data_IF_517850126564
#
_entry.id   IF_517850126564
#
_cell.length_a   1.000
_cell.length_b   1.000
_cell.length_c   1.000
_cell.angle_alpha   90.00
_cell.angle_beta   90.00
_cell.angle_gamma   90.00
#
_symmetry.space_group_name_H-M   'P 1'
#
loop_
_entity.id
_entity.type
_entity.pdbx_description
1 polymer ?
#
# COMPACT_ATOMS: atom_id res chain seq x y z
N UNK A 1 -11.51 21.45 -47.06
CA UNK A 1 -10.61 21.70 -48.20
C UNK A 1 -9.05 21.48 -47.12
N UNK A 2 -8.23 20.50 -47.57
CA UNK A 2 -7.21 19.96 -46.80
C UNK A 2 -6.03 20.95 -47.96
N UNK A 3 -4.92 21.10 -47.51
CA UNK A 3 -4.03 20.13 -47.71
C UNK A 3 -2.61 19.84 -46.13
N UNK A 4 -2.24 18.53 -46.38
CA UNK A 4 -0.93 18.10 -45.55
C UNK A 4 0.05 18.59 -45.21
N UNK A 5 0.93 18.89 -44.02
CA UNK A 5 2.01 18.17 -43.36
C UNK A 5 3.23 18.37 -44.02
N UNK A 6 4.11 18.37 -43.06
CA UNK A 6 5.90 18.40 -43.72
C UNK A 6 6.53 17.00 -43.74
N UNK A 7 7.06 16.68 -44.85
CA UNK A 7 8.90 15.98 -44.42
C UNK A 7 8.56 14.51 -43.63
N UNK A 8 8.25 13.65 -44.33
CA UNK A 8 9.57 11.94 -43.90
C UNK A 8 9.80 11.54 -45.46
N UNK A 9 11.11 11.51 -45.31
CA UNK A 9 11.93 10.93 -46.59
C UNK A 9 11.52 9.55 -46.81
N UNK A 10 10.71 8.66 -46.97
CA UNK A 10 10.63 7.48 -46.85
C UNK A 10 10.22 7.14 -48.39
N UNK A 11 11.65 7.11 -49.37
CA UNK A 11 10.91 6.34 -50.42
C UNK A 11 10.96 4.77 -50.96
N UNK A 12 9.14 4.68 -50.69
CA UNK A 12 8.78 3.23 -50.86
C UNK A 12 9.01 2.60 -51.80
N UNK A 13 9.96 1.67 -52.44
CA UNK A 13 9.83 1.79 -53.88
C UNK A 13 11.33 0.78 -54.80
N UNK A 14 12.38 0.95 -53.55
CA UNK A 14 13.47 0.06 -53.51
C UNK A 14 14.17 -0.01 -52.24
N UNK A 15 13.99 -1.24 -52.42
CA UNK A 15 15.35 -1.98 -51.14
C UNK A 15 16.94 -1.72 -51.31
N UNK A 16 16.73 -0.46 -50.57
CA UNK A 16 18.34 -0.12 -50.52
C UNK A 16 18.41 1.11 -49.51
N UNK A 17 18.72 0.54 -48.60
CA UNK A 17 19.24 1.54 -47.84
C UNK A 17 20.96 1.80 -47.75
N UNK A 18 20.97 3.36 -48.05
CA UNK A 18 22.40 3.56 -48.52
C UNK A 18 22.75 4.43 -47.34
N UNK A 19 23.26 3.33 -46.79
CA UNK A 19 24.25 3.21 -45.68
C UNK A 19 25.40 4.20 -45.98
N UNK A 20 25.92 5.33 -45.98
CA UNK A 20 27.68 6.05 -46.44
C UNK A 20 27.11 7.69 -46.41
N UNK A 21 27.53 7.79 -45.29
CA UNK A 21 28.49 9.50 -45.43
C UNK A 21 29.62 9.57 -46.36
N UNK A 22 29.25 10.72 -47.19
CA UNK A 22 30.15 11.24 -47.69
C UNK A 22 29.99 12.18 -49.05
N UNK A 23 28.78 13.04 -48.55
CA UNK A 23 27.48 14.41 -49.86
C UNK A 23 27.76 15.60 -49.08
N UNK A 24 28.40 15.75 -47.77
CA UNK A 24 28.52 17.16 -47.58
C UNK A 24 30.01 18.20 -47.98
N UNK A 25 30.95 17.31 -48.87
CA UNK A 25 31.74 17.78 -49.23
C UNK A 25 31.60 18.49 -50.71
N UNK A 26 30.70 18.55 -51.14
CA UNK A 26 30.37 19.37 -52.77
C UNK A 26 29.38 20.45 -52.64
N UNK A 27 28.89 21.29 -51.59
CA UNK A 27 28.30 21.98 -51.63
C UNK A 27 28.58 23.60 -51.63
N UNK A 28 30.29 23.63 -51.80
CA UNK A 28 30.80 25.03 -51.47
C UNK A 28 31.44 24.75 -53.02
N UNK A 29 31.13 25.15 -54.27
CA UNK A 29 31.80 25.68 -55.24
C UNK A 29 30.90 26.29 -55.96
N UNK A 30 31.45 27.48 -56.77
CA UNK A 30 30.71 28.50 -57.57
C UNK A 30 30.73 27.97 -58.52
N UNK A 31 29.82 28.07 -59.37
CA UNK A 31 29.35 27.59 -61.40
C UNK A 31 31.03 27.58 -61.77
N UNK A 32 31.23 26.80 -61.85
CA UNK A 32 31.95 26.66 -63.60
C UNK A 32 33.09 25.12 -63.63
N UNK A 33 32.96 23.98 -64.94
CA UNK A 33 33.64 23.23 -64.83
C UNK A 33 33.78 21.77 -64.62
N UNK A 34 32.72 20.99 -66.01
CA UNK A 34 33.26 19.23 -65.69
C UNK A 34 34.07 18.86 -66.41
N UNK A 35 34.27 18.22 -65.52
CA UNK A 35 35.34 16.43 -65.40
C UNK A 35 35.36 15.74 -66.50
N UNK A 36 35.56 15.03 -67.27
CA UNK A 36 34.85 13.69 -67.62
C UNK A 36 36.20 12.75 -67.59
N UNK A 37 35.73 10.93 -67.04
CA UNK A 37 36.15 9.88 -67.09
C UNK A 37 37.76 9.37 -67.32
N UNK A 38 37.86 8.46 -66.94
CA UNK A 38 38.22 7.03 -67.26
C UNK A 38 38.70 6.24 -66.14
N UNK A 39 38.04 5.22 -65.95
CA UNK A 39 38.32 3.54 -65.54
C UNK A 39 38.62 2.46 -66.19
N UNK A 40 40.10 2.28 -66.07
CA UNK A 40 40.79 1.05 -66.86
C UNK A 40 40.66 -0.32 -65.45
N UNK A 41 40.36 -1.40 -65.99
CA UNK A 41 39.73 -2.71 -65.03
C UNK A 41 41.15 -3.30 -65.27
N UNK A 42 41.99 -3.52 -63.95
CA UNK A 42 42.57 -4.92 -63.81
C UNK A 42 42.49 -5.57 -62.96
N UNK A 43 42.25 -7.20 -63.35
CA UNK A 43 41.91 -8.44 -62.91
C UNK A 43 42.70 -9.00 -61.79
N UNK A 44 42.04 -8.83 -60.95
CA UNK A 44 42.91 -9.50 -59.31
C UNK A 44 43.00 -10.79 -59.19
N UNK A 45 43.61 -10.81 -58.16
CA UNK A 45 44.26 -12.65 -57.86
C UNK A 45 43.10 -13.43 -57.39
N UNK A 46 42.96 -15.09 -57.19
CA UNK A 46 41.56 -16.06 -56.90
C UNK A 46 41.23 -16.03 -55.74
N UNK A 47 40.16 -15.43 -55.04
CA UNK A 47 39.40 -15.72 -54.19
C UNK A 47 39.73 -16.60 -52.89
N UNK A 48 40.45 -17.57 -53.43
CA UNK A 48 41.12 -18.42 -52.89
C UNK A 48 42.41 -18.25 -51.50
N UNK A 49 43.20 -18.22 -52.28
CA UNK A 49 44.20 -17.49 -51.86
C UNK A 49 44.00 -16.07 -51.05
N UNK A 50 43.04 -14.81 -51.18
CA UNK A 50 42.92 -13.79 -50.53
C UNK A 50 42.09 -14.25 -48.92
N UNK A 51 41.33 -14.98 -49.12
CA UNK A 51 40.76 -15.94 -47.83
C UNK A 51 41.40 -16.55 -47.09
N UNK A 52 42.78 -16.76 -47.14
CA UNK A 52 43.59 -18.23 -46.57
C UNK A 52 44.11 -16.72 -45.36
N UNK A 53 45.23 -15.97 -46.50
CA UNK A 53 45.88 -14.73 -45.73
C UNK A 53 44.65 -13.97 -44.42
N UNK A 54 44.14 -14.02 -44.85
CA UNK A 54 42.97 -13.13 -43.68
C UNK A 54 42.76 -13.64 -42.98
N UNK A 55 42.49 -15.18 -42.47
CA UNK A 55 42.19 -15.88 -41.46
C UNK A 55 43.43 -15.94 -40.38
N UNK A 56 44.38 -16.10 -40.68
CA UNK A 56 45.59 -16.04 -39.87
C UNK A 56 45.87 -14.48 -39.69
N UNK A 57 46.15 -13.95 -40.13
CA UNK A 57 46.26 -12.63 -39.52
C UNK A 57 44.65 -12.20 -38.36
N UNK A 58 44.33 -12.40 -38.85
CA UNK A 58 42.82 -12.24 -37.94
C UNK A 58 43.04 -13.15 -36.46
N UNK A 59 43.55 -14.69 -35.90
CA UNK A 59 43.75 -15.13 -34.53
C UNK A 59 44.58 -14.31 -34.03
N UNK A 60 45.79 -13.55 -34.80
CA UNK A 60 47.33 -13.47 -33.95
C UNK A 60 46.42 -11.84 -32.90
N UNK A 61 45.29 -10.94 -33.57
CA UNK A 61 45.13 -9.75 -32.60
C UNK A 61 43.82 -9.90 -32.45
N UNK A 62 43.31 -11.07 -31.68
CA UNK A 62 42.36 -11.13 -30.70
C UNK A 62 43.00 -11.69 -29.35
N UNK A 63 44.44 -11.77 -29.10
CA UNK A 63 44.57 -12.43 -27.68
C UNK A 63 45.30 -11.34 -26.58
N UNK A 64 45.89 -10.30 -27.47
CA UNK A 64 46.28 -8.77 -26.49
C UNK A 64 45.47 -8.30 -26.24
N UNK A 65 44.11 -7.85 -27.04
CA UNK A 65 42.81 -6.80 -26.48
C UNK A 65 42.20 -7.23 -25.52
N UNK A 66 42.24 -8.75 -24.93
CA UNK A 66 41.83 -9.33 -23.78
C UNK A 66 42.60 -9.64 -22.30
N UNK A 67 43.95 -9.42 -22.28
CA UNK A 67 44.90 -8.91 -21.74
C UNK A 67 44.40 -7.66 -21.07
N UNK A 68 44.54 -6.64 -22.22
CA UNK A 68 44.78 -4.86 -21.53
C UNK A 68 42.96 -4.93 -20.93
N UNK A 69 41.69 -5.48 -21.02
CA UNK A 69 40.49 -5.10 -20.66
C UNK A 69 41.05 -6.04 -19.37
N UNK A 70 41.23 -6.89 -19.17
CA UNK A 70 41.49 -7.71 -17.52
C UNK A 70 42.28 -6.93 -16.71
N UNK A 71 43.60 -6.20 -17.06
CA UNK A 71 44.18 -5.23 -16.19
C UNK A 71 43.14 -4.17 -16.12
N UNK A 72 42.75 -3.31 -16.64
CA UNK A 72 41.64 -2.11 -16.71
C UNK A 72 40.96 -2.50 -15.81
N UNK A 73 40.24 -3.79 -15.80
CA UNK A 73 39.13 -4.02 -14.31
C UNK A 73 39.82 -4.20 -13.44
N UNK A 74 40.97 -5.00 -13.45
CA UNK A 74 41.97 -4.67 -12.37
C UNK A 74 41.92 -3.41 -11.42
N UNK A 75 42.75 -3.08 -12.50
CA UNK A 75 43.06 -1.29 -11.51
C UNK A 75 41.85 -0.90 -11.46
N UNK A 76 40.67 -0.62 -11.90
CA UNK A 76 39.24 0.07 -11.18
C UNK A 76 39.14 -0.71 -10.24
N UNK A 77 38.73 -1.64 -10.15
CA UNK A 77 38.73 -2.72 -8.83
C UNK A 77 39.94 -2.29 -7.69
N UNK A 78 40.88 -2.49 -8.07
CA UNK A 78 42.11 -1.79 -6.43
C UNK A 78 41.75 -0.54 -6.71
N UNK A 79 41.40 0.33 -7.08
CA UNK A 79 40.65 1.75 -6.74
C UNK A 79 40.09 1.95 -5.88
N UNK A 80 38.97 0.69 -6.04
CA UNK A 80 37.48 1.20 -5.17
C UNK A 80 37.93 0.60 -3.99
N UNK A 81 38.94 -0.90 -4.01
CA UNK A 81 39.60 -1.11 -3.06
C UNK A 81 40.57 -1.07 -1.61
N UNK A 82 41.14 -0.19 -2.54
CA UNK A 82 42.29 0.82 -1.56
C UNK A 82 42.84 1.97 -1.81
N UNK A 83 41.76 3.31 -2.30
CA UNK A 83 41.69 4.57 -1.88
C UNK A 83 41.18 4.84 -0.80
N UNK A 84 41.73 6.03 0.15
CA UNK A 84 40.90 6.97 1.19
C UNK A 84 40.07 7.59 1.02
N UNK A 85 39.65 7.83 -0.41
CA UNK A 85 38.32 8.38 -0.28
C UNK A 85 37.13 8.14 -0.12
N UNK A 86 37.27 6.76 0.58
CA UNK A 86 36.07 5.99 1.02
C UNK A 86 35.25 6.89 2.18
N UNK A 87 35.74 7.83 2.80
CA UNK A 87 35.27 8.44 3.77
C UNK A 87 34.22 9.78 3.37
N UNK A 88 34.65 10.46 2.31
CA UNK A 88 34.46 11.34 1.39
C UNK A 88 32.85 11.05 0.80
N UNK A 89 33.11 9.65 0.63
CA UNK A 89 31.64 9.20 -0.80
C UNK A 89 30.60 8.54 0.36
N UNK A 90 31.49 7.80 1.51
CA UNK A 90 30.57 6.89 2.69
C UNK A 90 29.31 7.99 3.09
N UNK A 91 30.17 9.64 3.45
CA UNK A 91 29.52 10.67 4.20
C UNK A 91 28.27 11.05 2.63
N UNK A 92 28.67 11.30 1.68
CA UNK A 92 27.76 11.71 0.69
C UNK A 92 26.89 10.90 0.94
N UNK A 93 26.77 9.59 0.64
CA UNK A 93 26.01 8.63 0.15
C UNK A 93 25.12 8.45 1.18
N UNK A 94 26.04 8.16 2.51
CA UNK A 94 24.71 8.38 3.86
C UNK A 94 23.59 9.19 3.99
N UNK A 95 24.22 10.70 3.84
CA UNK A 95 23.48 11.74 3.43
C UNK A 95 22.66 11.75 2.56
N UNK A 96 22.99 11.16 1.39
CA UNK A 96 21.77 11.31 0.16
C UNK A 96 20.91 10.07 0.35
N UNK A 97 21.66 8.73 0.79
CA UNK A 97 20.92 8.03 1.03
C UNK A 97 19.49 7.78 2.55
N UNK A 98 19.80 8.84 3.16
CA UNK A 98 19.18 9.16 3.93
C UNK A 98 17.72 10.38 3.85
N UNK A 99 18.24 11.33 3.09
CA UNK A 99 17.46 12.01 2.34
C UNK A 99 16.54 11.06 0.91
N UNK A 100 17.05 10.19 0.64
CA UNK A 100 16.45 9.26 -0.38
C UNK A 100 15.53 8.39 0.48
N UNK A 101 15.63 7.99 1.91
CA UNK A 101 15.11 7.21 2.86
C UNK A 101 13.79 7.88 3.36
N UNK A 102 14.35 9.16 3.79
CA UNK A 102 13.02 10.43 3.87
C UNK A 102 11.99 10.54 2.93
N UNK A 103 12.41 10.44 1.46
CA UNK A 103 11.42 10.94 -0.03
C UNK A 103 10.90 9.42 -0.26
N UNK A 104 11.03 8.54 -0.31
CA UNK A 104 10.72 7.33 -0.31
C UNK A 104 10.20 6.00 1.00
N UNK A 105 10.58 6.48 2.06
CA UNK A 105 9.77 5.95 3.33
C UNK A 105 8.48 6.40 3.22
N UNK A 106 7.49 5.38 3.34
CA UNK A 106 6.39 6.01 3.59
C UNK A 106 6.24 7.16 4.82
N UNK A 107 6.14 8.04 4.16
CA UNK A 107 5.88 9.26 5.64
C UNK A 107 4.33 9.15 5.89
N UNK A 108 4.13 7.79 6.61
CA UNK A 108 3.08 8.03 7.25
C UNK A 108 2.33 9.24 8.36
N UNK A 109 1.57 10.24 6.95
CA UNK A 109 1.04 11.45 7.32
C UNK A 109 0.19 10.48 8.49
N UNK A 110 0.78 11.00 9.63
CA UNK A 110 -0.50 10.54 11.04
C UNK A 110 -1.21 11.74 11.00
N UNK A 111 -2.71 11.54 11.76
CA UNK A 111 -2.91 10.04 12.00
C UNK A 111 -3.63 9.24 10.88
N UNK A 112 -3.38 7.82 10.90
CA UNK A 112 -3.61 6.83 9.64
C UNK A 112 -4.90 6.61 10.25
N UNK A 113 -6.21 6.14 9.76
CA UNK A 113 -7.54 6.06 9.78
C UNK A 113 -7.55 5.05 9.09
N UNK A 114 -8.52 4.03 9.96
CA UNK A 114 -9.26 2.97 9.33
C UNK A 114 -10.43 2.07 9.36
N UNK A 115 -11.09 1.60 8.55
CA UNK A 115 -12.72 1.48 9.09
C UNK A 115 -12.79 -0.20 9.03
N UNK A 116 -13.37 -0.86 9.36
CA UNK A 116 -13.75 -2.44 9.93
C UNK A 116 -15.30 -2.41 10.68
N UNK A 117 -15.49 -3.32 9.93
CA UNK A 117 -16.56 -4.61 10.68
C UNK A 117 -16.03 -5.50 11.38
N UNK A 118 -16.53 -6.00 12.58
CA UNK A 118 -16.12 -6.64 13.47
C UNK A 118 -17.67 -7.33 14.02
N UNK A 119 -18.11 -8.93 13.51
CA UNK A 119 -19.01 -9.61 13.77
C UNK A 119 -18.66 -10.87 14.81
N UNK A 120 -19.47 -10.56 15.87
CA UNK A 120 -19.10 -11.77 17.22
C UNK A 120 -20.58 -12.53 17.46
N UNK A 121 -20.49 -13.90 17.27
CA UNK A 121 -21.58 -14.68 17.49
C UNK A 121 -21.53 -15.28 18.91
N UNK A 122 -22.98 -15.70 19.62
CA UNK A 122 -22.85 -15.99 20.98
C UNK A 122 -23.48 -17.11 20.78
N UNK A 123 -23.12 -17.89 20.90
CA UNK A 123 -24.49 -19.21 21.40
C UNK A 123 -24.49 -19.79 22.15
N UNK A 124 -25.65 -20.14 22.75
CA UNK A 124 -25.66 -20.63 24.37
C UNK A 124 -26.66 -22.25 23.75
N UNK A 125 -26.37 -23.54 24.49
CA UNK A 125 -27.18 -24.68 24.24
C UNK A 125 -27.93 -25.15 25.21
N UNK A 126 -28.73 -25.86 25.11
CA UNK A 126 -29.78 -25.85 25.86
C UNK A 126 -29.48 -28.14 26.16
N UNK A 127 -28.50 -28.89 26.00
CA UNK A 127 -28.64 -30.20 26.12
C UNK A 127 -29.72 -30.81 27.01
N UNK A 128 -30.47 -30.73 28.11
CA UNK A 128 -31.62 -30.57 28.91
C UNK A 128 -32.74 -31.32 28.00
N UNK A 129 -33.79 -32.19 28.64
CA UNK A 129 -34.74 -32.48 28.23
C UNK A 129 -35.97 -31.60 28.53
N UNK A 130 -35.35 -30.54 29.36
CA UNK A 130 -36.39 -29.59 29.49
C UNK A 130 -36.08 -28.07 29.13
N UNK A 131 -37.19 -27.05 29.39
CA UNK A 131 -36.54 -25.66 28.70
C UNK A 131 -35.48 -25.11 29.72
N UNK A 132 -34.68 -24.30 29.47
CA UNK A 132 -34.17 -23.60 30.19
C UNK A 132 -33.94 -22.09 29.98
N UNK A 133 -33.97 -21.36 30.99
CA UNK A 133 -34.10 -19.94 31.07
C UNK A 133 -32.76 -19.06 31.13
N UNK A 134 -32.00 -18.35 30.16
CA UNK A 134 -30.93 -17.61 30.37
C UNK A 134 -31.18 -16.00 30.28
N UNK A 135 -29.80 -15.64 30.72
CA UNK A 135 -29.43 -14.23 30.97
C UNK A 135 -28.49 -13.95 30.07
N UNK A 136 -28.00 -13.54 29.41
CA UNK A 136 -26.70 -12.77 28.95
C UNK A 136 -26.67 -11.29 28.90
N UNK A 137 -25.74 -10.85 29.71
CA UNK A 137 -25.57 -9.15 29.68
C UNK A 137 -24.15 -8.84 28.89
N UNK A 138 -24.12 -8.10 27.65
CA UNK A 138 -23.58 -8.04 26.47
C UNK A 138 -23.50 -6.38 26.23
N UNK A 139 -21.80 -5.41 27.08
CA UNK A 139 -21.35 -4.34 26.85
C UNK A 139 -21.94 -3.35 25.61
N UNK A 140 -22.51 -2.32 25.75
CA UNK A 140 -23.15 -1.23 24.85
C UNK A 140 -21.28 -1.22 24.68
N UNK A 141 -20.76 -0.68 23.68
CA UNK A 141 -19.28 -0.02 23.54
C UNK A 141 -19.48 1.15 23.86
N UNK A 142 -18.39 1.90 24.44
CA UNK A 142 -18.09 3.20 24.48
C UNK A 142 -16.48 3.41 23.80
N UNK A 143 -16.81 5.28 23.60
CA UNK A 143 -15.53 5.69 22.46
C UNK A 143 -14.62 5.75 23.37
N UNK A 144 -13.50 4.93 22.52
CA UNK A 144 -11.97 4.99 23.38
C UNK A 144 -11.32 6.25 22.78
N UNK A 145 -10.56 7.44 23.38
CA UNK A 145 -9.25 7.85 23.35
C UNK A 145 -7.90 7.58 24.01
N UNK A 146 -6.94 8.23 23.33
CA UNK A 146 -5.29 8.30 23.60
C UNK A 146 -5.24 8.17 25.35
N UNK A 147 -6.61 8.64 26.32
CA UNK A 147 -6.56 8.19 27.64
C UNK A 147 -7.77 7.17 28.43
N UNK A 148 -7.91 6.28 27.52
CA UNK A 148 -8.90 5.47 27.48
C UNK A 148 -10.57 5.71 27.56
N UNK A 149 -10.85 5.87 28.40
CA UNK A 149 -11.82 6.71 27.90
C UNK A 149 -12.44 8.16 28.21
N UNK A 150 -11.67 8.94 29.16
CA UNK A 150 -11.13 10.37 29.16
C UNK A 150 -11.57 11.30 28.15
N UNK A 151 -12.36 12.40 27.83
CA UNK A 151 -12.72 13.01 26.64
C UNK A 151 -11.29 14.16 27.55
N UNK A 152 -10.34 13.98 28.30
CA UNK A 152 -9.45 15.25 28.55
C UNK A 152 -8.01 14.66 28.90
N UNK A 153 -7.00 14.99 28.64
CA UNK A 153 -5.79 14.64 29.48
C UNK A 153 -5.27 15.21 29.92
N UNK A 154 -4.53 16.44 30.36
CA UNK A 154 -4.06 17.33 31.09
C UNK A 154 -4.75 18.49 31.22
N UNK A 155 -4.73 18.66 32.55
CA UNK A 155 -5.46 20.03 33.15
C UNK A 155 -4.39 21.09 33.37
N UNK A 156 -4.03 22.25 32.72
CA UNK A 156 -3.05 23.09 32.79
C UNK A 156 -3.52 24.44 33.29
N UNK A 157 -3.96 24.41 34.65
CA UNK A 157 -4.48 25.24 35.66
C UNK A 157 -5.63 26.30 35.24
N UNK A 158 -6.94 25.29 34.74
CA UNK A 158 -8.04 25.37 33.73
C UNK A 158 -8.24 25.49 32.80
N UNK A 159 -7.29 25.27 31.93
CA UNK A 159 -7.63 24.69 30.37
C UNK A 159 -6.97 22.89 30.09
N UNK A 160 -8.08 22.34 30.01
CA UNK A 160 -7.93 21.08 29.36
C UNK A 160 -7.55 20.88 27.91
N UNK A 161 -6.63 20.18 28.01
CA UNK A 161 -6.39 19.53 26.68
C UNK A 161 -7.14 18.48 26.32
N UNK A 162 -8.05 18.35 25.20
CA UNK A 162 -8.47 17.43 24.90
C UNK A 162 -7.92 15.83 24.66
N UNK A 163 -8.31 15.29 24.96
CA UNK A 163 -7.84 13.57 24.09
C UNK A 163 -8.49 13.49 22.95
N UNK A 164 -7.44 12.68 22.12
CA UNK A 164 -7.33 12.09 20.52
C UNK A 164 -8.30 10.88 20.53
N UNK A 165 -9.24 10.95 19.85
CA UNK A 165 -9.96 9.78 19.46
C UNK A 165 -9.12 8.53 19.14
N UNK A 166 -9.17 7.61 19.76
CA UNK A 166 -8.67 6.38 18.98
C UNK A 166 -9.16 5.05 18.62
N UNK A 167 -10.19 4.88 18.95
CA UNK A 167 -11.25 4.06 18.45
C UNK A 167 -12.58 4.70 18.54
N UNK A 168 -13.85 4.75 17.47
CA UNK A 168 -15.18 5.05 16.97
C UNK A 168 -15.62 4.25 17.12
N UNK A 169 -16.92 3.72 17.26
CA UNK A 169 -17.88 2.43 17.13
C UNK A 169 -19.30 3.45 16.88
N UNK A 170 -19.07 3.29 15.14
CA UNK A 170 -20.16 3.97 14.48
C UNK A 170 -21.56 3.43 14.55
N UNK A 171 -21.73 1.82 14.42
CA UNK A 171 -22.46 1.37 14.84
C UNK A 171 -22.73 -0.16 15.66
N UNK A 172 -23.61 -0.63 16.61
CA UNK A 172 -23.86 -1.71 17.34
C UNK A 172 -25.26 -2.51 16.72
N UNK A 173 -25.23 -3.67 15.97
CA UNK A 173 -26.20 -4.23 15.38
C UNK A 173 -26.48 -5.47 15.75
N UNK A 174 -27.41 -6.04 16.38
CA UNK A 174 -27.44 -7.22 17.21
C UNK A 174 -29.11 -8.16 16.30
N UNK A 175 -28.68 -9.12 16.48
CA UNK A 175 -29.92 -9.88 15.85
C UNK A 175 -29.28 -11.46 15.74
N UNK A 176 -30.49 -12.11 14.61
CA UNK A 176 -30.28 -13.58 14.21
C UNK A 176 -29.56 -13.09 12.95
N UNK A 177 -29.47 -13.94 12.10
CA UNK A 177 -28.40 -13.89 10.82
C UNK A 177 -29.47 -13.22 9.62
N UNK A 178 -31.21 -12.93 9.55
CA UNK A 178 -31.10 -11.97 8.87
C UNK A 178 -31.74 -11.08 8.99
N UNK A 179 -31.87 -11.19 10.71
CA UNK A 179 -32.97 -9.69 11.68
C UNK A 179 -31.69 -8.93 12.26
N UNK A 180 -31.41 -7.58 11.81
CA UNK A 180 -30.71 -6.71 12.70
C UNK A 180 -31.59 -5.54 13.60
N UNK A 181 -31.67 -5.40 14.76
CA UNK A 181 -31.43 -4.32 15.62
C UNK A 181 -30.68 -3.46 16.20
N UNK A 182 -30.92 -1.93 15.19
CA UNK A 182 -29.76 -0.65 16.06
C UNK A 182 -30.25 -0.79 17.43
N UNK A 183 -28.31 -0.61 18.17
CA UNK A 183 -28.58 -0.72 19.47
C UNK A 183 -27.46 1.00 19.79
N UNK A 184 -28.37 2.21 20.40
CA UNK A 184 -27.81 3.23 20.36
C UNK A 184 -26.37 3.12 20.65
N UNK A 185 -25.27 3.22 19.82
CA UNK A 185 -23.98 3.90 20.79
C UNK A 185 -23.94 5.07 21.22
N UNK A 186 -24.29 6.09 20.32
CA UNK A 186 -23.91 7.18 20.59
C UNK A 186 -24.78 7.85 21.32
N UNK A 187 -26.09 7.84 21.38
CA UNK A 187 -27.18 8.14 22.27
C UNK A 187 -27.21 7.32 23.57
N UNK A 188 -27.52 7.92 24.29
CA UNK A 188 -28.20 7.17 25.78
C UNK A 188 -29.25 7.49 25.72
N UNK A 189 -29.90 6.48 25.12
CA UNK A 189 -31.17 5.62 24.89
C UNK A 189 -31.76 4.93 25.58
N UNK A 190 -32.87 4.84 26.10
CA UNK A 190 -32.76 3.43 27.02
C UNK A 190 -34.24 2.45 26.80
N UNK A 191 -34.14 1.22 26.09
CA UNK A 191 -35.29 -0.17 26.22
C UNK A 191 -35.50 -0.77 27.53
N UNK A 192 -36.63 -0.40 27.88
CA UNK A 192 -37.04 -1.55 29.29
C UNK A 192 -37.52 -2.27 29.05
N UNK A 193 -37.42 -3.13 29.69
CA UNK A 193 -38.17 -4.72 29.69
C UNK A 193 -38.81 -5.26 29.18
N UNK A 194 -40.07 -4.10 29.48
CA UNK A 194 -41.72 -3.77 29.23
C UNK A 194 -41.64 -3.90 27.78
N UNK A 195 -41.02 -3.09 27.09
CA UNK A 195 -40.27 -2.74 25.17
C UNK A 195 -39.76 -3.95 24.56
N UNK A 196 -39.13 -4.94 25.70
CA UNK A 196 -38.14 -5.41 24.81
C UNK A 196 -38.34 -6.37 23.27
N UNK A 197 -37.53 -5.96 22.27
CA UNK A 197 -37.73 -6.39 20.76
C UNK A 197 -37.63 -7.80 20.67
N UNK A 198 -38.76 -8.91 20.62
CA UNK A 198 -38.11 -10.34 20.21
C UNK A 198 -37.23 -10.47 18.93
N UNK A 199 -36.42 -11.14 18.94
CA UNK A 199 -35.37 -11.58 17.60
C UNK A 199 -35.81 -12.30 16.95
N UNK A 200 -37.32 -12.70 16.74
CA UNK A 200 -37.78 -13.73 15.74
C UNK A 200 -37.46 -14.94 15.80
N UNK A 201 -36.93 -15.50 16.58
CA UNK A 201 -36.46 -16.92 16.87
C UNK A 201 -37.60 -17.72 17.90
N UNK A 202 -38.60 -16.70 18.18
CA UNK A 202 -39.50 -17.18 19.14
C UNK A 202 -39.76 -17.17 20.53
N UNK A 203 -38.15 -17.40 21.09
CA UNK A 203 -38.34 -17.55 22.84
C UNK A 203 -37.26 -16.59 22.92
N UNK A 204 -36.35 -15.45 22.35
CA UNK A 204 -35.78 -14.54 22.86
C UNK A 204 -36.05 -13.18 22.26
N UNK A 205 -35.55 -12.72 23.47
CA UNK A 205 -35.70 -10.95 23.32
C UNK A 205 -34.52 -9.88 23.95
N UNK A 206 -34.42 -9.04 23.45
CA UNK A 206 -33.59 -7.99 23.49
C UNK A 206 -33.83 -6.61 23.90
N UNK A 207 -33.17 -6.09 25.16
CA UNK A 207 -33.14 -4.82 25.40
C UNK A 207 -32.30 -4.26 25.96
N UNK A 208 -32.14 -2.91 26.43
CA UNK A 208 -30.74 -2.07 26.82
C UNK A 208 -31.69 -1.12 27.75
N UNK A 209 -31.65 -1.59 29.22
CA UNK A 209 -32.42 -0.84 30.55
C UNK A 209 -31.61 0.40 31.02
N UNK A 210 -31.95 1.14 31.39
CA UNK A 210 -31.12 2.32 32.38
C UNK A 210 -30.24 1.44 33.56
N UNK A 211 -29.32 2.41 33.90
CA UNK A 211 -28.53 1.59 34.89
C UNK A 211 -28.79 1.43 36.15
N UNK A 212 -28.75 0.48 36.54
CA UNK A 212 -29.02 0.00 38.66
C UNK A 212 -28.73 -1.36 38.91
N UNK A 213 -28.93 -1.91 39.93
CA UNK A 213 -28.15 -3.19 40.85
C UNK A 213 -29.56 -4.48 40.35
N UNK A 214 -30.74 -4.09 39.95
CA UNK A 214 -31.57 -5.33 39.03
C UNK A 214 -31.15 -6.13 38.61
N UNK A 215 -31.71 -7.31 38.49
CA UNK A 215 -31.15 -8.23 37.88
C UNK A 215 -31.69 -7.54 36.00
N UNK A 216 -32.67 -6.73 35.93
CA UNK A 216 -32.75 -6.57 34.47
C UNK A 216 -32.83 -5.03 34.13
N UNK A 217 -30.98 -4.71 34.80
CA UNK A 217 -30.21 -3.65 34.70
C UNK A 217 -29.42 -4.23 34.75
N UNK A 218 -28.14 -3.08 34.28
CA UNK A 218 -26.68 -2.87 34.13
C UNK A 218 -26.14 -2.44 34.98
N UNK A 219 -25.37 -2.88 35.83
CA UNK A 219 -24.82 -1.96 37.03
C UNK A 219 -23.73 -1.02 36.86
N UNK A 220 -23.01 -1.15 35.96
CA UNK A 220 -21.44 -0.31 36.08
C UNK A 220 -21.98 0.20 34.73
N UNK A 221 -21.86 -0.39 33.54
CA UNK A 221 -21.96 0.65 32.18
C UNK A 221 -23.45 0.18 31.55
N UNK A 222 -23.20 0.98 30.52
CA UNK A 222 -24.67 0.55 29.68
C UNK A 222 -24.42 -0.87 28.65
N UNK A 223 -25.66 -1.37 28.99
CA UNK A 223 -25.11 -2.64 28.97
C UNK A 223 -26.87 -3.38 27.61
N UNK A 224 -26.07 -4.21 26.87
CA UNK A 224 -27.97 -5.06 26.32
C UNK A 224 -27.96 -6.32 26.94
N UNK A 225 -29.18 -6.71 27.44
CA UNK A 225 -28.96 -7.58 28.41
C UNK A 225 -30.49 -8.63 26.64
N UNK A 226 -30.64 -9.96 26.76
CA UNK A 226 -30.06 -10.85 25.91
C UNK A 226 -30.96 -12.01 27.15
N UNK A 227 -32.12 -12.14 26.93
CA UNK A 227 -32.83 -13.33 27.96
C UNK A 227 -33.83 -13.61 26.84
N UNK A 228 -34.18 -14.80 27.37
CA UNK A 228 -35.65 -16.18 26.75
C UNK A 228 -35.32 -17.06 27.49
N UNK A 229 -36.06 -18.26 26.86
CA UNK A 229 -35.96 -19.26 27.36
C UNK A 229 -35.85 -20.69 26.18
N UNK A 230 -34.32 -21.19 26.53
CA UNK A 230 -34.53 -22.12 25.17
C UNK A 230 -35.18 -23.95 25.70
N UNK A 231 -35.48 -23.85 24.62
CA UNK A 231 -36.15 -24.95 24.16
C UNK A 231 -35.47 -26.49 24.42
N UNK A 232 -35.82 -27.61 24.72
CA UNK A 232 -35.10 -28.79 25.07
C UNK A 232 -34.24 -28.93 23.98
N UNK A 233 -33.05 -29.52 24.16
CA UNK A 233 -32.34 -30.06 22.77
C UNK A 233 -31.73 -28.63 21.79
N UNK A 234 -31.75 -27.65 22.36
CA UNK A 234 -31.74 -26.34 21.31
C UNK A 234 -30.79 -25.63 21.39
N UNK A 235 -30.63 -24.65 20.74
CA UNK A 235 -29.48 -23.49 20.81
C UNK A 235 -29.78 -22.23 20.32
N UNK A 236 -29.62 -21.22 21.10
CA UNK A 236 -29.89 -19.80 21.29
C UNK A 236 -28.49 -19.09 20.27
N UNK A 237 -29.02 -18.51 19.67
CA UNK A 237 -27.97 -17.72 18.79
C UNK A 237 -28.24 -16.09 18.29
N UNK A 238 -26.51 -15.45 19.29
CA UNK A 238 -26.86 -13.85 19.04
C UNK A 238 -25.48 -13.32 18.12
N UNK A 239 -25.69 -12.79 17.35
CA UNK A 239 -25.11 -12.16 16.11
C UNK A 239 -24.94 -10.63 16.37
N UNK A 240 -23.93 -10.23 16.74
CA UNK A 240 -23.54 -8.92 17.26
C UNK A 240 -22.36 -8.63 16.03
N UNK A 241 -22.76 -7.31 15.58
CA UNK A 241 -21.88 -6.57 14.25
C UNK A 241 -21.32 -5.19 14.75
N UNK A 242 -19.99 -4.99 14.55
CA UNK A 242 -19.84 -3.96 14.79
C UNK A 242 -19.45 -2.73 13.55
N UNK A 243 -19.63 -1.77 13.48
CA UNK A 243 -18.97 -0.79 12.46
C UNK A 243 -18.14 0.17 13.18
N UNK A 244 -16.57 -0.13 12.78
CA UNK A 244 -15.33 0.71 13.80
C UNK A 244 -14.33 1.05 12.58
N UNK A 245 -14.40 2.67 13.40
CA UNK A 245 -13.41 3.66 12.89
C UNK A 245 -12.44 3.60 13.97
N UNK A 246 -10.72 3.53 13.34
CA UNK A 246 -9.96 3.42 14.45
C UNK A 246 -8.61 4.18 13.49
N UNK A 247 -7.99 5.27 14.90
CA UNK A 247 -7.33 5.96 14.63
C UNK A 247 -5.72 5.71 15.29
N UNK A 248 -4.38 5.71 14.51
CA UNK A 248 -3.75 5.77 14.73
C UNK A 248 -2.75 6.55 14.86
N UNK A 249 -1.50 6.99 16.19
CA UNK A 249 -0.96 8.19 15.48
C UNK A 249 0.29 7.79 16.40
N UNK A 250 1.43 8.72 15.58
CA UNK A 250 2.82 8.50 15.85
C UNK A 250 3.22 9.55 16.69
N UNK A 251 4.16 9.66 17.64
CA UNK A 251 5.04 10.34 18.00
C UNK A 251 6.47 10.97 16.62
N UNK A 252 6.16 12.61 16.19
CA UNK A 252 7.12 12.84 15.67
C UNK A 252 8.08 13.72 16.59
N UNK A 253 9.26 13.95 15.54
CA UNK A 253 10.92 14.51 16.49
C UNK A 253 10.38 16.06 16.47
N UNK A 254 9.22 16.50 15.93
CA UNK A 254 8.83 17.92 15.72
C UNK A 254 7.34 18.70 16.65
N UNK A 255 6.94 17.22 16.92
CA UNK A 255 5.74 17.23 17.89
C UNK A 255 6.18 17.86 19.53
N UNK A 256 6.35 18.88 19.87
CA UNK A 256 6.33 19.35 21.00
C UNK A 256 4.99 19.95 21.66
N UNK A 257 4.85 19.14 22.64
CA UNK A 257 3.51 19.84 23.49
C UNK A 257 3.87 20.93 23.86
N UNK A 258 2.85 22.00 22.99
CA UNK A 258 2.92 23.65 23.44
C UNK A 258 1.84 23.41 24.27
#
# INVERSE_FOLDING_TARGET
>A
MAPASLRNPICHGCGRVISGTSGMGGRVTPSGVPQQHSSRVQYGLSPKARAQQAHLKRKKKKTGKQFKNLVLVIVIAFVFLFTPAQEHVNKQLSIWLGEFWKSIGPAHEYPVGTEYTLQRTVEIENFDSGERQFLYRLPIPIQRTNRGVDDTTFDRNGNLDMASDVQWVKSMKVGSSFSHIDVPVDTVEYLEESSAISLGDGFSSVHWPSLGSSEDRCEFTRCLIWKGDIPATSIAILTITYDIESYSYAWNRGDTIS
#
